data_IF_579814933341
#
_entry.id   IF_579814933341
#
_cell.length_a   1.000
_cell.length_b   1.000
_cell.length_c   1.000
_cell.angle_alpha   90.00
_cell.angle_beta   90.00
_cell.angle_gamma   90.00
#
_symmetry.space_group_name_H-M   'P 1'
#
loop_
_entity.id
_entity.type
_entity.pdbx_description
1 polymer ?
#
# COMPACT_ATOMS: atom_id res chain seq x y z
N UNK A 1 -29.53 -4.48 -8.68
CA UNK A 1 -30.27 -2.82 -9.29
C UNK A 1 -29.76 -1.76 -8.87
N UNK A 2 -30.11 -1.00 -9.64
CA UNK A 2 -28.94 0.43 -8.83
C UNK A 2 -29.82 1.54 -8.30
N UNK A 3 -30.59 0.38 -7.42
CA UNK A 3 -31.30 1.22 -6.14
C UNK A 3 -30.19 1.79 -4.86
N UNK A 4 -30.16 2.73 -4.02
CA UNK A 4 -29.40 3.25 -3.41
C UNK A 4 -29.22 2.32 -2.15
N UNK A 5 -27.61 1.65 -1.76
CA UNK A 5 -27.98 0.65 -0.28
C UNK A 5 -28.09 -0.37 -1.04
N UNK A 6 -28.25 -1.29 -1.68
CA UNK A 6 -27.35 -2.56 -2.80
C UNK A 6 -26.33 -2.41 -3.42
N UNK A 7 -25.71 -3.46 -2.66
CA UNK A 7 -24.13 -4.03 -3.16
C UNK A 7 -24.27 -4.43 -5.23
N UNK A 8 -23.26 -3.64 -5.59
CA UNK A 8 -23.20 -3.94 -6.77
C UNK A 8 -22.59 -5.28 -7.59
N UNK A 9 -22.00 -6.05 -6.53
CA UNK A 9 -21.43 -7.13 -6.76
C UNK A 9 -21.50 -8.25 -5.62
N UNK A 10 -21.07 -9.01 -5.53
CA UNK A 10 -20.79 -10.36 -4.27
C UNK A 10 -19.43 -11.23 -3.88
N UNK A 11 -19.20 -10.45 -5.14
CA UNK A 11 -17.25 -11.18 -5.27
C UNK A 11 -16.10 -10.36 -4.98
N UNK A 12 -15.35 -11.18 -4.57
CA UNK A 12 -13.90 -10.55 -3.68
C UNK A 12 -12.88 -11.20 -3.34
N UNK A 13 -11.48 -10.77 -2.97
CA UNK A 13 -10.66 -11.44 -2.36
C UNK A 13 -10.55 -11.14 -1.15
N UNK A 14 -10.60 -12.44 0.01
CA UNK A 14 -10.56 -12.35 0.78
C UNK A 14 -9.17 -12.95 1.97
N UNK A 15 -8.78 -12.68 2.78
CA UNK A 15 -7.99 -13.10 3.71
C UNK A 15 -8.54 -14.34 4.55
N UNK A 16 -7.50 -15.39 4.51
CA UNK A 16 -8.26 -16.57 5.25
C UNK A 16 -7.93 -16.16 6.95
N UNK A 17 -8.79 -15.61 7.82
CA UNK A 17 -8.95 -15.98 9.09
C UNK A 17 -7.78 -14.60 9.58
N UNK A 18 -8.14 -13.42 9.16
CA UNK A 18 -7.61 -12.17 9.13
C UNK A 18 -7.68 -11.70 10.74
N UNK A 19 -9.06 -12.29 11.56
CA UNK A 19 -9.00 -12.18 13.26
C UNK A 19 -8.10 -12.45 14.17
N UNK A 20 -7.05 -13.56 13.38
CA UNK A 20 -5.94 -13.81 13.96
C UNK A 20 -4.86 -13.24 14.73
N UNK A 21 -4.21 -13.39 16.00
CA UNK A 21 -3.26 -12.36 16.56
C UNK A 21 -2.44 -13.28 17.59
N UNK A 22 -1.04 -13.43 17.20
CA UNK A 22 -0.12 -13.42 18.37
C UNK A 22 -0.16 -12.87 19.53
N UNK A 23 -1.42 -12.17 20.04
CA UNK A 23 -0.53 -11.30 20.96
C UNK A 23 0.01 -11.84 21.70
N UNK A 24 0.55 -12.57 22.79
CA UNK A 24 1.74 -13.14 23.41
C UNK A 24 2.63 -12.81 22.87
N UNK A 25 3.41 -13.31 21.80
CA UNK A 25 4.45 -13.17 21.62
C UNK A 25 4.93 -11.28 21.27
N UNK A 26 4.05 -10.60 21.25
CA UNK A 26 4.03 -9.21 21.36
C UNK A 26 3.93 -8.51 22.55
N UNK A 27 3.54 -9.20 23.73
CA UNK A 27 3.11 -8.39 24.66
C UNK A 27 2.16 -7.70 25.16
N UNK A 28 1.12 -8.45 23.90
CA UNK A 28 -0.59 -7.37 24.35
C UNK A 28 -1.52 -8.19 25.08
N UNK A 29 -2.17 -7.18 25.73
CA UNK A 29 -2.77 -8.23 26.54
C UNK A 29 -3.87 -8.65 25.54
N UNK A 30 -4.65 -9.47 26.28
CA UNK A 30 -6.34 -10.14 25.50
C UNK A 30 -7.17 -9.23 25.02
N UNK A 31 -7.09 -8.55 26.47
CA UNK A 31 -8.48 -7.28 26.20
C UNK A 31 -7.90 -6.27 24.86
N UNK A 32 -6.40 -5.85 25.08
CA UNK A 32 -6.18 -4.87 24.04
C UNK A 32 -5.54 -5.37 22.97
N UNK A 33 -5.85 -6.46 22.24
CA UNK A 33 -5.83 -7.49 21.25
C UNK A 33 -7.02 -7.79 20.85
N UNK A 34 -8.34 -8.17 21.35
CA UNK A 34 -9.53 -8.05 21.30
C UNK A 34 -10.13 -6.37 20.29
N UNK A 35 -9.89 -5.51 21.26
CA UNK A 35 -9.60 -4.06 20.84
C UNK A 35 -8.88 -3.65 19.61
N UNK A 36 -7.90 -3.79 19.29
CA UNK A 36 -7.33 -4.23 17.88
C UNK A 36 -8.03 -4.18 16.95
N UNK A 37 -7.80 -3.00 16.12
CA UNK A 37 -8.43 -3.63 14.45
C UNK A 37 -7.57 -4.19 14.07
N UNK A 38 -8.43 -5.76 13.48
CA UNK A 38 -7.54 -6.57 12.83
C UNK A 38 -6.29 -5.91 12.01
N UNK A 39 -6.31 -5.25 11.26
CA UNK A 39 -5.51 -4.62 10.02
C UNK A 39 -3.92 -4.45 10.55
N UNK A 40 -4.36 -3.64 12.12
CA UNK A 40 -2.95 -3.15 12.63
C UNK A 40 -2.46 -4.51 13.38
N UNK A 41 -2.99 -6.03 13.69
CA UNK A 41 -2.65 -6.74 14.10
C UNK A 41 -1.56 -7.37 13.65
N UNK A 42 -2.38 -7.79 11.64
CA UNK A 42 -1.67 -8.46 10.63
C UNK A 42 -0.72 -7.26 10.27
N UNK A 43 -0.64 -6.09 10.39
CA UNK A 43 0.88 -5.35 10.92
C UNK A 43 2.20 -5.27 11.11
N UNK A 44 1.57 -5.42 12.63
CA UNK A 44 2.60 -5.86 13.40
C UNK A 44 3.27 -7.47 13.22
N UNK A 45 2.69 -8.41 13.01
CA UNK A 45 2.95 -9.62 12.38
C UNK A 45 3.78 -9.88 11.17
N UNK A 46 3.54 -9.10 9.62
CA UNK A 46 3.95 -8.83 9.16
C UNK A 46 5.63 -7.58 9.17
N UNK A 47 5.34 -7.20 10.00
CA UNK A 47 6.23 -5.98 9.22
C UNK A 47 7.41 -6.62 10.83
N UNK A 48 7.16 -7.33 11.60
CA UNK A 48 7.98 -8.22 12.22
C UNK A 48 9.03 -9.31 11.73
N UNK A 49 7.71 -10.08 10.66
CA UNK A 49 8.47 -11.29 9.67
C UNK A 49 9.64 -10.12 8.96
N UNK A 50 8.66 -9.10 7.89
CA UNK A 50 9.85 -8.45 7.31
C UNK A 50 11.24 -7.86 7.82
N UNK A 51 11.65 -7.69 9.27
CA UNK A 51 12.04 -7.43 9.69
C UNK A 51 13.38 -8.89 10.00
N UNK A 52 12.47 -10.01 10.03
CA UNK A 52 12.83 -11.23 10.73
C UNK A 52 14.09 -11.83 9.35
N UNK A 53 12.93 -11.52 7.73
CA UNK A 53 13.60 -12.24 6.55
C UNK A 53 14.86 -10.48 6.40
N UNK A 54 14.87 -9.73 6.59
CA UNK A 54 16.13 -8.71 6.54
C UNK A 54 17.49 -9.27 7.07
N UNK A 55 17.22 -10.00 8.62
CA UNK A 55 18.38 -10.28 9.04
C UNK A 55 19.03 -8.94 9.45
N UNK A 56 18.06 -7.62 9.48
CA UNK A 56 18.83 -6.44 10.12
C UNK A 56 18.65 -6.41 11.82
N UNK A 57 19.47 -6.09 12.45
CA UNK A 57 19.62 -5.57 13.97
C UNK A 57 18.48 -4.32 13.61
N UNK A 58 17.62 -4.43 14.39
CA UNK A 58 16.34 -3.30 14.36
C UNK A 58 15.89 -2.91 16.03
N UNK A 59 16.05 -3.91 16.75
CA UNK A 59 15.79 -3.17 18.32
C UNK A 59 16.60 -2.40 18.83
N UNK A 60 16.29 -1.27 19.08
CA UNK A 60 16.95 0.38 19.54
C UNK A 60 17.80 0.85 18.98
N UNK A 61 17.16 0.86 17.43
CA UNK A 61 17.67 1.36 16.10
C UNK A 61 17.11 2.06 15.57
N UNK A 62 17.69 3.87 14.82
CA UNK A 62 16.77 4.40 13.97
C UNK A 62 16.05 3.73 13.10
N UNK A 63 15.17 2.80 12.97
CA UNK A 63 14.57 2.40 11.97
C UNK A 63 13.22 3.10 12.17
N UNK A 64 13.07 3.86 10.82
CA UNK A 64 11.24 4.21 10.73
C UNK A 64 10.38 3.46 9.91
N UNK A 65 9.51 3.29 10.49
CA UNK A 65 8.15 3.11 10.44
C UNK A 65 7.33 3.73 9.63
N UNK A 66 6.67 3.02 8.36
CA UNK A 66 6.20 3.91 7.40
C UNK A 66 4.85 2.98 7.04
N UNK A 67 4.02 2.80 8.00
CA UNK A 67 2.92 2.07 7.00
C UNK A 67 1.54 2.69 6.70
N UNK A 68 0.98 1.67 6.04
CA UNK A 68 -0.63 2.51 5.87
C UNK A 68 -1.59 1.60 5.79
N UNK A 69 -2.87 1.94 6.58
CA UNK A 69 -4.22 1.26 6.36
C UNK A 69 -5.31 2.13 5.82
N UNK A 70 -6.42 1.70 5.46
CA UNK A 70 -7.58 2.40 5.90
C UNK A 70 -7.86 2.96 6.99
N UNK A 71 -7.26 3.98 7.23
CA UNK A 71 -7.75 4.76 9.10
C UNK A 71 -9.20 4.70 9.03
N UNK A 72 -10.54 4.77 8.32
CA UNK A 72 -11.72 4.55 8.88
C UNK A 72 -11.83 3.15 9.05
N UNK A 73 -11.19 2.16 8.59
CA UNK A 73 -11.35 1.03 9.06
C UNK A 73 -10.99 0.56 10.37
N UNK A 74 -9.51 1.55 10.81
CA UNK A 74 -8.79 1.83 11.94
C UNK A 74 -9.76 1.96 13.28
N UNK A 75 -10.76 2.78 12.84
CA UNK A 75 -11.57 4.01 13.87
C UNK A 75 -13.05 3.54 14.03
N UNK A 76 -13.04 2.67 12.85
CA UNK A 76 -14.48 1.89 12.84
C UNK A 76 -14.24 0.16 13.71
N UNK A 77 -13.09 0.08 13.90
CA UNK A 77 -13.02 -1.62 14.22
C UNK A 77 -13.98 -1.44 15.57
N UNK A 78 -15.02 -2.60 15.52
CA UNK A 78 -15.94 -2.75 16.73
C UNK A 78 -17.14 -1.95 17.27
N UNK A 79 -17.72 -1.70 16.19
CA UNK A 79 -18.99 -0.80 16.35
C UNK A 79 -19.77 -1.48 16.93
N UNK A 80 -19.54 -2.55 17.86
CA UNK A 80 -20.30 -3.09 19.56
C UNK A 80 -20.47 -1.52 20.46
N UNK A 81 -20.85 -2.09 21.38
CA UNK A 81 -20.99 -1.05 22.58
C UNK A 81 -19.45 -1.11 22.86
N UNK A 82 -19.47 0.36 23.05
CA UNK A 82 -18.16 0.50 24.02
C UNK A 82 -17.54 -0.25 25.46
N UNK A 83 -17.23 -1.34 25.04
CA UNK A 83 -16.62 -1.64 26.89
C UNK A 83 -16.35 -0.30 27.66
N UNK A 84 -16.37 -0.32 28.89
CA UNK A 84 -15.69 0.39 29.84
C UNK A 84 -14.30 0.91 29.70
N UNK A 85 -13.45 0.44 29.22
CA UNK A 85 -12.14 0.35 28.88
C UNK A 85 -12.12 1.45 27.56
N UNK A 86 -12.76 1.16 26.77
CA UNK A 86 -12.86 2.24 25.46
C UNK A 86 -13.33 3.29 25.75
N UNK A 87 -14.18 3.62 26.30
CA UNK A 87 -14.65 4.88 26.97
C UNK A 87 -13.73 5.71 28.34
N UNK A 88 -12.65 4.81 29.31
CA UNK A 88 -11.53 5.20 29.74
C UNK A 88 -10.10 5.74 29.30
N UNK A 89 -10.10 5.54 27.69
CA UNK A 89 -9.08 6.02 26.90
C UNK A 89 -8.31 5.15 26.38
N UNK A 90 -9.33 4.10 25.35
CA UNK A 90 -8.05 2.61 24.59
C UNK A 90 -7.66 3.65 23.41
N UNK A 91 -6.24 3.41 23.10
CA UNK A 91 -5.21 3.67 22.35
C UNK A 91 -5.48 2.60 21.32
N UNK A 92 -6.30 2.14 21.07
CA UNK A 92 -6.50 0.65 20.21
C UNK A 92 -7.00 0.75 18.57
N UNK A 93 -8.09 1.69 19.07
CA UNK A 93 -8.68 2.64 17.45
C UNK A 93 -8.07 3.81 17.24
N UNK A 94 -7.52 4.56 17.37
CA UNK A 94 -7.06 5.88 16.98
C UNK A 94 -5.58 5.34 15.84
N UNK A 95 -6.09 5.77 14.78
CA UNK A 95 -5.04 6.01 13.65
C UNK A 95 -3.14 5.82 13.31
N UNK A 96 -3.15 7.22 14.16
CA UNK A 96 -1.92 6.93 14.85
C UNK A 96 -1.27 6.10 15.33
N UNK A 97 -2.04 5.06 16.05
CA UNK A 97 -1.39 4.25 16.75
C UNK A 97 -1.17 2.90 15.88
N UNK A 98 -1.41 3.59 14.13
CA UNK A 98 -1.20 1.66 13.65
C UNK A 98 0.51 1.83 13.23
N UNK A 99 0.81 3.10 13.23
CA UNK A 99 2.89 2.83 13.22
C UNK A 99 3.39 2.62 14.55
N UNK A 100 2.79 3.58 15.56
CA UNK A 100 3.41 4.14 16.68
C UNK A 100 3.30 2.07 17.81
N UNK A 101 2.30 1.67 17.53
CA UNK A 101 2.40 0.39 18.05
C UNK A 101 3.35 -0.55 17.54
N UNK A 102 3.62 -0.68 15.96
CA UNK A 102 4.52 -1.25 15.56
C UNK A 102 6.12 -0.60 15.89
N UNK A 103 6.19 0.64 15.90
CA UNK A 103 7.11 1.00 17.04
C UNK A 103 7.60 0.59 18.36
N UNK A 104 6.70 0.63 18.78
CA UNK A 104 6.68 0.42 20.27
C UNK A 104 7.00 -1.53 20.63
N UNK A 105 6.05 -2.04 19.96
CA UNK A 105 6.32 -3.57 20.06
C UNK A 105 7.77 -4.07 19.22
N UNK A 106 8.12 -3.13 18.13
CA UNK A 106 9.05 -4.03 17.93
C UNK A 106 10.52 -3.45 18.02
N UNK A 107 10.58 -2.21 19.20
CA UNK A 107 11.61 -0.96 19.51
C UNK A 107 11.99 -0.32 18.80
N UNK A 108 11.84 -0.08 18.04
CA UNK A 108 12.11 0.95 16.85
C UNK A 108 12.00 2.34 17.14
N UNK A 109 12.91 3.25 16.91
CA UNK A 109 13.69 4.23 17.27
C UNK A 109 13.35 6.04 16.53
N UNK A 110 13.20 5.16 14.87
CA UNK A 110 12.80 6.22 14.16
C UNK A 110 11.35 6.89 13.46
N UNK A 111 11.53 7.62 13.02
CA UNK A 111 9.92 8.01 12.32
C UNK A 111 9.10 7.40 12.08
N UNK A 112 7.96 7.42 12.99
CA UNK A 112 6.42 6.75 13.18
C UNK A 112 5.63 7.11 12.37
N UNK A 113 5.12 7.00 11.08
CA UNK A 113 4.33 7.60 10.49
C UNK A 113 2.70 6.43 9.73
N UNK A 114 1.63 6.79 10.22
CA UNK A 114 0.70 6.21 9.96
C UNK A 114 0.11 6.88 8.67
N UNK A 115 0.36 6.56 7.23
CA UNK A 115 -0.33 6.85 6.01
C UNK A 115 -1.64 6.74 5.20
N UNK A 116 -1.99 8.01 5.08
CA UNK A 116 -3.71 8.16 4.18
C UNK A 116 -3.84 8.46 3.19
N UNK A 117 -3.10 7.80 1.85
CA UNK A 117 -3.40 8.72 0.42
C UNK A 117 -4.35 7.69 -0.44
N UNK A 118 -5.48 7.08 0.40
CA UNK A 118 -6.52 6.40 -0.87
C UNK A 118 -5.56 5.17 -1.03
N UNK A 119 -5.67 4.97 -2.50
CA UNK A 119 -5.00 3.59 -3.32
C UNK A 119 -3.40 3.63 -3.46
N UNK A 120 -3.04 4.70 -3.00
CA UNK A 120 -1.25 5.29 -3.36
C UNK A 120 -0.51 5.46 -1.77
N UNK A 121 -1.07 4.85 -0.71
CA UNK A 121 -0.96 5.04 0.37
C UNK A 121 0.13 4.40 1.01
N UNK A 122 0.50 3.45 0.21
CA UNK A 122 1.61 2.33 0.66
C UNK A 122 3.17 2.75 -0.53
N UNK A 123 2.71 3.19 -1.46
CA UNK A 123 3.65 3.69 -2.28
C UNK A 123 4.44 5.71 -2.16
N UNK A 124 3.07 6.05 -1.40
CA UNK A 124 3.44 7.58 -0.30
C UNK A 124 4.32 6.91 0.78
N UNK A 125 4.03 5.82 1.39
CA UNK A 125 4.68 5.31 2.76
C UNK A 125 6.35 5.02 2.57
N UNK A 126 6.34 4.10 1.23
CA UNK A 126 7.65 3.81 0.84
C UNK A 126 8.22 5.19 -0.10
N UNK A 127 8.09 6.24 -0.26
CA UNK A 127 8.16 7.26 -0.56
C UNK A 127 9.03 8.14 0.05
N UNK A 128 8.08 8.02 0.97
CA UNK A 128 8.75 8.99 2.65
C UNK A 128 9.48 8.40 3.30
N UNK A 129 9.50 7.15 3.66
CA UNK A 129 10.93 5.99 4.03
C UNK A 129 12.32 6.39 3.43
N UNK A 130 12.19 6.36 1.78
CA UNK A 130 13.41 6.22 1.22
C UNK A 130 14.00 8.12 1.59
N UNK A 131 12.83 8.98 1.75
CA UNK A 131 13.12 10.61 1.63
C UNK A 131 13.70 10.12 3.52
N UNK A 132 13.51 9.54 4.36
CA UNK A 132 13.87 9.96 5.52
C UNK A 132 15.15 9.12 5.62
N UNK A 133 15.44 7.94 4.94
CA UNK A 133 16.90 7.75 4.97
C UNK A 133 17.93 8.17 4.58
N UNK A 134 17.27 9.03 3.31
CA UNK A 134 18.38 9.72 2.33
C UNK A 134 18.61 11.36 3.54
N UNK A 135 17.82 11.54 4.26
CA UNK A 135 17.71 12.93 4.94
C UNK A 135 18.48 12.53 6.01
N UNK A 136 18.83 11.50 6.10
CA UNK A 136 19.18 10.67 7.45
C UNK A 136 18.76 11.05 8.82
N UNK A 137 17.33 11.00 9.19
CA UNK A 137 16.02 10.54 9.99
C UNK A 137 16.08 9.24 10.78
N UNK A 138 16.77 8.27 9.81
CA UNK A 138 16.96 6.74 9.97
C UNK A 138 17.93 5.97 8.86
N UNK A 139 18.44 5.31 9.76
CA UNK A 139 19.37 4.14 8.88
C UNK A 139 18.92 3.24 8.07
N UNK A 140 17.39 2.57 8.29
CA UNK A 140 16.99 2.17 7.81
C UNK A 140 15.81 2.11 7.87
N UNK A 141 14.54 1.77 7.03
CA UNK A 141 13.08 2.12 7.50
C UNK A 141 12.46 0.69 6.93
N UNK A 142 10.91 0.58 7.64
CA UNK A 142 10.10 -0.69 7.51
C UNK A 142 8.79 0.31 6.82
N UNK A 143 8.31 -0.08 5.71
CA UNK A 143 7.48 -0.16 5.03
C UNK A 143 6.09 -0.99 4.79
N UNK A 144 5.18 -1.01 5.40
CA UNK A 144 4.24 -1.63 5.33
C UNK A 144 2.65 -1.05 5.00
N UNK A 145 1.75 -2.09 4.38
CA UNK A 145 0.72 -1.70 3.86
C UNK A 145 -0.36 -2.96 4.10
N UNK A 146 -1.45 -2.63 4.27
CA UNK A 146 -2.89 -3.65 4.95
C UNK A 146 -4.13 -3.18 4.41
N UNK A 147 -4.81 -4.05 4.18
CA UNK A 147 -6.17 -3.79 3.24
C UNK A 147 -7.28 -4.57 3.75
N UNK A 148 -8.07 -4.33 4.60
CA UNK A 148 -9.04 -5.18 4.56
C UNK A 148 -10.46 -4.62 4.07
N UNK A 149 -11.70 -5.45 4.06
CA UNK A 149 -12.65 -5.56 2.97
C UNK A 149 -13.82 -4.96 4.35
N UNK A 150 -13.48 -4.35 5.63
CA UNK A 150 -14.83 -4.61 6.75
C UNK A 150 -15.89 -3.80 6.68
N UNK A 151 -16.00 -2.75 6.01
CA UNK A 151 -16.59 -1.80 5.79
C UNK A 151 -18.08 -1.86 4.89
N UNK A 152 -18.91 -2.51 4.97
CA UNK A 152 -19.97 -2.98 4.52
C UNK A 152 -20.24 -1.81 3.66
N UNK A 153 -20.15 -0.50 3.86
CA UNK A 153 -20.86 0.68 3.48
C UNK A 153 -19.90 1.02 2.35
N UNK A 154 -18.37 1.02 2.22
CA UNK A 154 -17.47 0.72 1.07
C UNK A 154 -17.60 0.10 -0.41
N UNK A 155 -18.59 -0.97 0.42
CA UNK A 155 -18.71 -1.85 -1.09
C UNK A 155 -20.10 -1.41 -1.62
N UNK A 156 -21.32 -0.58 -0.53
CA UNK A 156 -22.02 0.23 -1.76
C UNK A 156 -22.15 1.41 -2.34
N UNK A 157 -21.06 2.24 -1.27
CA UNK A 157 -20.53 3.42 -1.98
C UNK A 157 -19.51 3.07 -3.07
N UNK A 158 -19.07 2.44 -3.33
CA UNK A 158 -18.32 2.20 -4.86
C UNK A 158 -18.52 1.66 -5.70
N UNK A 159 -20.23 1.07 -5.30
CA UNK A 159 -21.09 0.16 -6.19
C UNK A 159 -21.42 1.28 -7.34
N UNK A 160 -22.45 2.11 -5.97
CA UNK A 160 -23.14 3.79 -6.42
C UNK A 160 -22.18 4.49 -7.58
N UNK A 161 -20.87 4.48 -6.70
CA UNK A 161 -19.78 4.98 -7.81
C UNK A 161 -19.76 4.37 -8.89
N UNK A 162 -19.80 3.23 -9.63
CA UNK A 162 -19.71 2.83 -10.68
C UNK A 162 -18.37 2.20 -10.74
N UNK A 163 -17.51 1.61 -10.10
CA UNK A 163 -16.37 1.58 -10.08
C UNK A 163 -15.93 0.10 -9.67
N UNK A 164 -17.21 -0.51 -9.14
CA UNK A 164 -16.97 -2.07 -8.88
C UNK A 164 -17.34 -3.01 -10.27
N UNK A 165 -16.09 -3.66 -10.55
CA UNK A 165 -16.93 -4.58 -10.95
C UNK A 165 -17.59 -5.96 -10.99
N UNK A 166 -18.81 -5.97 -11.72
CA UNK A 166 -20.19 -6.79 -11.07
C UNK A 166 -19.21 -8.51 -11.07
N UNK A 167 -18.44 -8.72 -11.67
CA UNK A 167 -18.07 -10.32 -11.37
C UNK A 167 -16.75 -10.12 -10.41
N UNK A 168 -16.84 -8.76 -9.66
CA UNK A 168 -15.50 -8.75 -9.10
C UNK A 168 -14.13 -9.16 -9.23
N UNK A 169 -13.86 -8.95 -10.65
CA UNK A 169 -12.40 -8.93 -10.76
C UNK A 169 -11.56 -7.86 -11.75
N UNK A 170 -10.58 -7.75 -11.31
CA UNK A 170 -9.52 -6.62 -11.76
C UNK A 170 -9.29 -7.19 -13.34
N UNK A 171 -9.59 -6.38 -14.88
CA UNK A 171 -9.22 -6.38 -16.07
C UNK A 171 -8.40 -5.64 -16.61
N UNK A 172 -7.08 -5.71 -16.02
CA UNK A 172 -6.71 -4.87 -16.96
C UNK A 172 -6.01 -4.88 -18.08
N UNK A 173 -6.32 -3.74 -18.83
CA UNK A 173 -6.24 -3.17 -20.48
C UNK A 173 -6.89 -4.48 -21.00
N UNK A 174 -8.20 -5.38 -20.79
CA UNK A 174 -8.99 -5.93 -21.20
C UNK A 174 -10.20 -4.89 -22.09
N UNK A 175 -10.57 -5.93 -23.04
CA UNK A 175 -11.74 -4.80 -23.46
C UNK A 175 -12.88 -5.00 -22.64
N UNK A 176 -13.26 -6.13 -22.03
CA UNK A 176 -14.33 -5.95 -21.34
C UNK A 176 -14.10 -5.62 -19.48
N UNK A 177 -13.15 -4.20 -19.86
CA UNK A 177 -12.85 -3.73 -18.61
C UNK A 177 -14.23 -2.81 -17.62
N UNK A 178 -14.44 -3.19 -16.92
CA UNK A 178 -16.04 -2.94 -16.46
C UNK A 178 -15.80 -2.20 -14.62
N UNK A 179 -14.24 -2.43 -14.32
CA UNK A 179 -14.18 -1.34 -12.74
C UNK A 179 -13.12 -2.70 -12.07
N UNK A 180 -13.12 -2.33 -10.90
CA UNK A 180 -12.21 -3.01 -9.82
C UNK A 180 -12.88 -4.33 -9.13
N UNK A 181 -11.98 -5.25 -8.94
CA UNK A 181 -12.81 -6.22 -7.62
C UNK A 181 -11.87 -5.86 -6.59
N UNK A 182 -12.29 -5.73 -4.95
CA UNK A 182 -11.66 -5.65 -3.82
C UNK A 182 -11.48 -6.84 -3.56
N UNK A 183 -10.04 -6.41 -3.08
CA UNK A 183 -8.94 -7.42 -2.11
C UNK A 183 -8.26 -7.12 -0.94
N UNK A 184 -8.06 -8.38 0.07
CA UNK A 184 -7.39 -7.84 1.37
C UNK A 184 -5.95 -8.71 1.06
N UNK A 185 -5.08 -7.86 1.61
CA UNK A 185 -3.68 -8.01 1.97
C UNK A 185 -2.93 -7.63 2.52
N UNK A 186 -1.58 -7.77 3.63
CA UNK A 186 -1.21 -7.18 4.06
C UNK A 186 0.21 -7.58 3.92
N UNK A 187 1.25 -7.03 3.22
CA UNK A 187 2.61 -6.88 3.74
C UNK A 187 3.32 -6.22 3.83
N UNK A 188 4.83 -6.27 3.99
CA UNK A 188 5.82 -5.40 4.75
C UNK A 188 7.34 -5.41 3.67
N UNK A 189 7.95 -4.42 3.66
CA UNK A 189 9.34 -4.86 3.21
C UNK A 189 10.28 -3.71 4.20
N UNK A 190 11.72 -4.04 3.83
CA UNK A 190 12.59 -3.37 4.98
C UNK A 190 13.42 -2.74 3.84
N UNK A 191 14.03 -1.05 4.23
CA UNK A 191 14.94 -0.30 3.18
C UNK A 191 16.12 -0.39 4.08
N UNK A 192 17.00 -0.40 3.28
CA UNK A 192 18.12 0.13 3.98
C UNK A 192 19.74 0.52 2.52
N UNK A 193 20.11 1.32 3.35
CA UNK A 193 21.42 2.28 2.43
C UNK A 193 22.26 0.94 1.07
N UNK A 194 22.20 0.87 0.34
CA UNK A 194 22.72 -0.16 -0.48
C UNK A 194 24.71 -0.35 -0.04
N UNK A 195 25.02 0.67 0.10
CA UNK A 195 26.34 0.60 0.49
C UNK A 195 26.62 -0.07 1.66
N UNK A 196 25.70 0.37 2.88
CA UNK A 196 25.25 -0.48 3.93
C UNK A 196 24.96 -2.12 4.08
N UNK A 197 24.03 -2.09 3.20
CA UNK A 197 23.52 -3.52 3.42
C UNK A 197 24.81 -4.40 2.65
N UNK A 198 25.73 -3.80 1.70
CA UNK A 198 26.88 -4.95 1.60
C UNK A 198 27.76 -4.88 2.27
N UNK A 199 28.11 -3.65 3.11
CA UNK A 199 29.02 -3.64 4.18
C UNK A 199 28.45 -5.08 4.86
N UNK A 200 27.25 -5.02 5.69
CA UNK A 200 26.96 -5.53 6.50
C UNK A 200 26.41 -6.82 5.96
N UNK A 201 26.64 -7.49 5.10
CA UNK A 201 26.47 -8.46 4.43
C UNK A 201 25.13 -9.11 4.22
N UNK A 202 23.89 -8.04 4.49
CA UNK A 202 22.26 -8.39 3.75
C UNK A 202 21.98 -8.88 2.83
N UNK A 203 20.90 -9.71 2.56
CA UNK A 203 20.41 -10.73 2.12
C UNK A 203 19.57 -8.89 0.32
N UNK A 204 20.35 -8.51 -0.41
CA UNK A 204 19.81 -7.41 -1.06
C UNK A 204 18.53 -7.92 -2.55
N UNK A 205 16.96 -8.07 -1.94
CA UNK A 205 16.44 -8.46 -2.79
C UNK A 205 16.08 -7.78 -4.38
N UNK A 206 16.18 -5.97 -4.14
CA UNK A 206 16.47 -5.14 -5.28
C UNK A 206 17.00 -3.88 -4.92
N UNK A 207 17.20 -3.05 -5.58
CA UNK A 207 17.87 -1.73 -5.46
C UNK A 207 16.90 -0.51 -5.87
N UNK A 208 16.45 0.28 -5.42
CA UNK A 208 15.52 1.38 -5.58
C UNK A 208 16.67 2.74 -5.72
N UNK A 209 16.39 2.98 -7.38
CA UNK A 209 16.69 3.54 -7.80
C UNK A 209 16.29 5.22 -7.82
N UNK A 210 14.85 4.86 -7.86
CA UNK A 210 13.93 6.65 -7.84
C UNK A 210 13.11 6.20 -7.35
N UNK A 211 12.37 7.21 -6.35
CA UNK A 211 10.42 7.36 -6.63
C UNK A 211 10.34 8.82 -5.90
N UNK A 212 9.05 8.81 -6.42
CA UNK A 212 8.13 10.30 -6.65
C UNK A 212 6.86 10.21 -6.42
N UNK A 213 6.15 11.67 -5.94
CA UNK A 213 4.47 11.44 -5.67
C UNK A 213 4.29 12.62 -5.79
N UNK A 214 2.92 13.35 -6.46
CA UNK A 214 2.43 14.52 -6.49
C UNK A 214 1.08 14.13 -6.67
N UNK A 215 -0.02 15.88 -6.97
CA UNK A 215 -1.05 15.61 -6.55
C UNK A 215 -1.92 16.41 -8.00
N UNK A 216 -3.21 16.11 -8.60
CA UNK A 216 -3.56 16.70 -9.28
C UNK A 216 -3.99 17.58 -9.78
N UNK A 217 -4.35 18.58 -8.16
CA UNK A 217 -4.66 20.17 -8.10
C UNK A 217 -6.11 20.02 -8.21
N UNK A 218 -5.84 21.28 -9.00
CA UNK A 218 -7.58 21.71 -9.95
C UNK A 218 -7.43 21.43 -11.20
N UNK A 219 -6.72 20.34 -11.67
CA UNK A 219 -6.93 20.15 -12.71
C UNK A 219 -7.38 19.17 -13.78
N UNK A 220 -8.83 18.71 -12.53
CA UNK A 220 -9.71 17.84 -12.70
C UNK A 220 -10.59 17.95 -12.12
N UNK A 221 -11.47 16.71 -11.42
CA UNK A 221 -12.47 16.41 -10.81
C UNK A 221 -11.45 15.54 -9.59
N UNK A 222 -11.77 15.77 -8.31
CA UNK A 222 -10.97 15.11 -7.10
C UNK A 222 -11.05 13.84 -7.06
N UNK A 223 -11.68 12.79 -7.63
CA UNK A 223 -11.36 11.42 -8.16
C UNK A 223 -11.39 11.03 -9.50
N UNK A 224 -10.88 11.83 -9.88
CA UNK A 224 -10.66 11.43 -11.75
C UNK A 224 -9.21 11.38 -11.79
N UNK A 225 -8.61 10.49 -12.61
CA UNK A 225 -6.87 10.48 -12.94
C UNK A 225 -7.26 11.38 -14.12
N UNK A 226 -5.81 12.22 -13.87
CA UNK A 226 -5.12 12.97 -14.95
C UNK A 226 -3.84 12.76 -15.41
N UNK A 227 -3.98 12.22 -17.14
CA UNK A 227 -2.59 11.84 -17.33
C UNK A 227 -1.60 12.75 -17.15
N UNK A 228 -1.61 14.15 -17.48
CA UNK A 228 -0.56 15.07 -17.78
C UNK A 228 0.22 14.68 -16.00
N UNK A 229 -0.52 14.59 -15.01
CA UNK A 229 0.17 14.66 -13.40
C UNK A 229 0.48 13.51 -13.19
N UNK A 230 -0.08 12.62 -13.98
CA UNK A 230 0.43 10.58 -13.62
C UNK A 230 2.10 10.96 -14.28
N UNK A 231 1.71 11.27 -15.56
CA UNK A 231 3.49 11.73 -16.42
C UNK A 231 4.37 12.11 -15.69
N UNK A 232 4.18 13.52 -14.94
CA UNK A 232 4.90 14.52 -14.29
C UNK A 232 5.53 13.45 -13.00
N UNK A 233 4.58 12.89 -12.40
CA UNK A 233 4.73 11.48 -11.05
C UNK A 233 6.26 10.93 -11.47
N UNK A 234 5.65 10.15 -12.79
CA UNK A 234 6.72 8.75 -13.29
C UNK A 234 8.01 9.61 -13.59
N UNK A 235 7.98 11.13 -14.98
CA UNK A 235 8.63 11.28 -15.04
C UNK A 235 9.88 11.93 -14.04
N UNK A 236 9.51 12.18 -13.00
CA UNK A 236 9.94 12.43 -11.73
C UNK A 236 10.88 11.41 -10.93
N UNK A 237 10.01 10.05 -10.95
CA UNK A 237 10.88 9.40 -10.57
C UNK A 237 11.62 8.83 -11.58
N UNK A 238 12.14 8.35 -12.88
CA UNK A 238 12.95 8.14 -13.56
C UNK A 238 13.71 9.57 -13.56
N UNK A 239 13.44 10.78 -13.04
CA UNK A 239 14.66 11.81 -13.48
C UNK A 239 16.06 11.83 -11.99
N UNK A 240 15.00 11.54 -10.68
CA UNK A 240 15.71 11.14 -9.89
C UNK A 240 16.41 9.80 -9.65
N UNK A 241 15.56 9.02 -10.64
CA UNK A 241 16.95 7.49 -10.60
C UNK A 241 18.06 8.28 -11.61
N UNK A 242 18.20 8.82 -12.23
CA UNK A 242 19.03 9.27 -13.03
C UNK A 242 19.11 8.05 -14.35
N UNK A 243 17.81 7.90 -14.72
CA UNK A 243 17.77 6.98 -15.57
C UNK A 243 16.63 7.22 -16.54
N UNK A 244 16.51 6.76 -17.90
CA UNK A 244 15.68 7.11 -19.00
C UNK A 244 14.38 5.99 -18.67
N UNK A 245 13.17 6.39 -19.51
CA UNK A 245 12.20 5.42 -19.52
C UNK A 245 12.31 4.09 -20.10
N UNK A 246 13.25 3.97 -21.10
CA UNK A 246 13.41 3.45 -21.89
C UNK A 246 14.25 2.30 -21.99
N UNK A 247 14.80 2.11 -20.36
CA UNK A 247 15.44 1.21 -19.69
C UNK A 247 14.84 -0.33 -19.28
N UNK A 248 14.12 0.29 -19.06
CA UNK A 248 13.06 -0.72 -18.22
C UNK A 248 12.87 -1.84 -18.69
N UNK A 249 12.84 -3.05 -18.55
CA UNK A 249 12.79 -4.38 -18.96
C UNK A 249 11.26 -4.90 -18.23
N UNK A 250 10.38 -4.28 -17.54
CA UNK A 250 8.82 -4.36 -17.26
C UNK A 250 8.53 -3.25 -16.66
N UNK A 251 7.00 -3.07 -17.07
CA UNK A 251 6.12 -2.14 -15.77
C UNK A 251 5.00 -2.72 -15.74
N UNK A 252 4.90 -2.63 -14.01
CA UNK A 252 4.33 -2.93 -13.25
C UNK A 252 3.17 -2.01 -13.11
N UNK A 253 2.06 -1.48 -13.83
CA UNK A 253 1.01 -0.42 -13.25
C UNK A 253 -0.28 -0.85 -12.46
N UNK A 254 -0.93 0.68 -12.01
CA UNK A 254 -1.79 0.66 -11.44
C UNK A 254 -3.23 0.00 -11.81
N UNK A 255 -3.14 -0.43 -13.50
CA UNK A 255 -4.44 -0.61 -14.20
C UNK A 255 -5.46 -1.61 -13.34
N UNK A 256 -6.48 -0.47 -12.82
CA UNK A 256 -7.53 -1.45 -12.21
C UNK A 256 -9.16 -1.39 -13.07
N UNK A 257 -8.88 -2.02 -14.58
CA UNK A 257 -9.60 -2.67 -15.25
C UNK A 257 -10.51 -1.34 -15.45
N UNK A 258 -10.18 -0.59 -15.28
CA UNK A 258 -11.13 0.97 -15.78
C UNK A 258 -11.00 1.38 -16.98
N UNK A 259 -12.18 1.64 -17.73
CA UNK A 259 -11.93 2.11 -19.06
C UNK A 259 -11.35 3.63 -19.61
N UNK A 260 -10.85 4.39 -18.37
CA UNK A 260 -10.17 5.26 -18.64
C UNK A 260 -8.80 5.27 -17.89
N UNK A 261 -8.54 5.03 -16.66
CA UNK A 261 -7.74 4.69 -16.40
C UNK A 261 -6.59 3.67 -16.83
N UNK A 262 -6.64 2.41 -17.58
CA UNK A 262 -5.83 1.73 -17.63
C UNK A 262 -4.91 2.40 -19.15
N UNK A 263 -5.88 3.15 -20.29
CA UNK A 263 -5.35 3.63 -21.18
C UNK A 263 -4.51 4.84 -21.09
N UNK A 264 -5.18 5.70 -20.05
CA UNK A 264 -3.99 6.40 -19.56
C UNK A 264 -2.68 5.97 -19.05
N UNK A 265 -2.59 4.86 -18.71
CA UNK A 265 -1.16 4.66 -18.10
C UNK A 265 -0.68 3.99 -19.13
N UNK A 266 -1.23 2.87 -20.20
CA UNK A 266 -0.94 1.98 -21.29
C UNK A 266 0.17 3.34 -22.13
N UNK A 267 -0.95 4.43 -22.60
CA UNK A 267 -0.13 5.37 -23.53
C UNK A 267 0.97 5.89 -23.15
N UNK A 268 1.22 6.34 -21.96
CA UNK A 268 2.83 6.58 -20.94
C UNK A 268 3.70 5.84 -21.35
N UNK A 269 3.46 4.17 -21.01
CA UNK A 269 4.14 3.55 -21.31
C UNK A 269 4.79 3.25 -22.67
N UNK A 270 3.75 3.16 -23.21
CA UNK A 270 4.61 3.08 -24.65
C UNK A 270 4.85 4.33 -25.30
N UNK A 271 4.27 5.48 -25.19
CA UNK A 271 5.74 7.08 -25.61
C UNK A 271 6.82 6.97 -24.83
N UNK A 272 6.83 6.60 -23.26
CA UNK A 272 8.11 6.75 -22.62
C UNK A 272 9.01 5.58 -22.79
N UNK A 273 8.66 4.49 -22.70
CA UNK A 273 9.12 2.84 -22.06
C UNK A 273 9.46 2.33 -23.57
N UNK A 274 8.24 2.37 -24.39
CA UNK A 274 8.12 1.41 -25.67
C UNK A 274 9.04 1.77 -26.95
N UNK A 275 8.85 2.82 -27.17
CA UNK A 275 9.16 4.38 -27.96
C UNK A 275 10.37 3.96 -28.48
N UNK A 276 10.68 3.45 -29.65
CA UNK A 276 11.94 3.08 -30.85
C UNK A 276 12.67 2.13 -29.96
N UNK A 277 12.13 1.17 -28.84
CA UNK A 277 12.48 -0.25 -28.44
C UNK A 277 12.89 -1.00 -29.71
N UNK A 278 14.03 -2.08 -29.40
CA UNK A 278 14.18 -3.11 -30.54
C UNK A 278 13.28 -4.76 -29.55
N UNK A 279 12.31 -4.73 -29.88
CA UNK A 279 11.49 -5.62 -29.02
C UNK A 279 10.38 -5.35 -28.26
N UNK A 280 9.41 -6.06 -27.53
CA UNK A 280 8.16 -6.14 -26.88
C UNK A 280 8.94 -5.61 -25.76
N UNK A 281 8.03 -4.54 -24.63
CA UNK A 281 8.23 -4.00 -23.70
C UNK A 281 7.11 -4.91 -22.72
N UNK A 282 7.35 -5.52 -21.52
CA UNK A 282 6.81 -6.38 -20.77
C UNK A 282 5.66 -5.09 -20.03
N UNK A 283 4.63 -5.17 -19.88
CA UNK A 283 3.87 -4.53 -18.43
C UNK A 283 2.51 -5.21 -18.32
N UNK A 284 2.18 -5.03 -17.52
CA UNK A 284 1.48 -5.65 -16.34
C UNK A 284 0.60 -5.51 -14.66
N UNK A 285 -0.19 -6.30 -14.19
CA UNK A 285 -0.71 -5.53 -13.21
C UNK A 285 -0.89 -6.71 -12.56
N UNK A 286 -0.37 -6.57 -10.69
CA UNK A 286 -1.04 -7.71 -9.86
C UNK A 286 -2.46 -7.95 -9.53
N UNK A 287 -3.20 -7.24 -9.99
CA UNK A 287 -4.42 -6.45 -9.74
C UNK A 287 -5.57 -7.94 -10.74
N UNK A 288 -5.13 -7.87 -11.53
CA UNK A 288 -5.29 -9.30 -12.78
C UNK A 288 -5.34 -10.39 -11.94
N UNK A 289 -4.90 -10.46 -10.90
CA UNK A 289 -4.81 -12.06 -10.19
C UNK A 289 -5.33 -12.02 -9.29
N UNK A 290 -5.31 -10.98 -7.99
CA UNK A 290 -5.59 -10.92 -6.36
C UNK A 290 -6.54 -9.84 -6.38
N UNK A 291 -6.89 -9.31 -7.59
CA UNK A 291 -7.89 -7.74 -7.12
C UNK A 291 -7.21 -6.86 -6.22
N UNK A 292 -7.83 -5.68 -6.06
CA UNK A 292 -7.37 -4.25 -5.99
C UNK A 292 -6.90 -4.71 -4.25
N UNK A 293 -5.50 -4.49 -3.92
CA UNK A 293 -4.62 -4.45 -3.30
C UNK A 293 -3.82 -2.91 -2.54
N UNK A 294 -4.25 -2.31 -1.79
CA UNK A 294 -3.22 -1.19 -1.96
C UNK A 294 -2.02 -1.67 -0.70
N UNK A 295 -1.46 -2.17 -1.95
CA UNK A 295 0.33 -2.91 -1.76
C UNK A 295 1.44 -2.42 -2.79
N UNK A 296 2.11 -2.85 -1.90
CA UNK A 296 3.74 -1.92 -2.94
C UNK A 296 3.83 -2.62 -4.42
N UNK A 297 4.56 -2.18 -5.19
CA UNK A 297 4.29 -2.40 -6.93
C UNK A 297 5.88 -0.89 -6.90
N UNK A 298 6.67 -1.99 -6.67
CA UNK A 298 8.34 -1.81 -7.60
C UNK A 298 8.25 -1.81 -9.14
N UNK A 299 9.15 -0.73 -9.72
CA UNK A 299 9.13 -0.77 -11.10
C UNK A 299 10.36 -1.94 -11.09
N UNK A 300 10.67 -2.51 -11.72
CA UNK A 300 11.83 -3.31 -12.58
C UNK A 300 12.55 -3.35 -13.82
N UNK A 301 13.81 -2.81 -13.42
CA UNK A 301 14.90 -3.14 -14.93
C UNK A 301 15.08 -4.35 -14.94
#
# INVERSE_FOLDING_TARGET
GPGIGLLSTKYGSFLKHPDLFDNAEFGVSNRDARAMAPATRLLIEQCFLALLDSGIEFRNKRVGCFVSANLADISNAGLGKPDEYELRGSFARIPTMLANRISFHLDLLGPSFPLDTACSSTQTAFHLAVQSILSGDCESALVGGCQLNQRILDWIEYGQFGILSPDGKCKPFDAGADGFGRAEGCAAVVLKPLAEALRDGDRVYATVHGTATNNNGAGGPPAAPVAKYQAEAMDAAFKRAGRKPSEVSYVEVHATGTAKGDPTEANWVGERCSRGREGDLLIGSVKGNIGFVILLLCYGC
#
